data_IF_203855059483
#
_entry.id   IF_203855059483
#
_cell.length_a   1.000
_cell.length_b   1.000
_cell.length_c   1.000
_cell.angle_alpha   90.00
_cell.angle_beta   90.00
_cell.angle_gamma   90.00
#
_symmetry.space_group_name_H-M   'P 1'
#
loop_
_entity.id
_entity.type
_entity.pdbx_description
1 polymer ?
#
# COMPACT_ATOMS: atom_id res chain seq x y z
N UNK A 1 4.09 21.77 -12.91
CA UNK A 1 2.99 20.87 -12.57
C UNK A 1 2.19 21.53 -10.97
N UNK A 2 3.57 20.65 -10.48
CA UNK A 2 3.15 20.57 -9.12
C UNK A 2 3.12 22.08 -8.25
N UNK A 3 4.24 22.85 -8.27
CA UNK A 3 4.17 23.88 -8.06
C UNK A 3 3.65 25.11 -7.93
N UNK A 4 2.42 24.86 -9.09
CA UNK A 4 1.41 25.48 -9.44
C UNK A 4 0.08 25.05 -8.99
N UNK A 5 0.07 24.44 -8.23
CA UNK A 5 -1.20 23.71 -7.94
C UNK A 5 -2.70 24.43 -7.39
N UNK A 6 -2.67 25.65 -6.82
CA UNK A 6 -3.51 27.05 -6.73
C UNK A 6 -4.31 27.26 -7.99
N UNK A 7 -3.42 27.26 -9.20
CA UNK A 7 -4.17 27.21 -10.43
C UNK A 7 -4.61 26.33 -11.23
N UNK A 8 -4.55 25.10 -10.83
CA UNK A 8 -5.13 23.74 -11.13
C UNK A 8 -6.54 23.70 -10.89
N UNK A 9 -6.36 24.07 -9.55
CA UNK A 9 -7.45 24.01 -8.93
C UNK A 9 -8.66 24.85 -9.48
N UNK A 10 -8.51 25.64 -9.88
CA UNK A 10 -9.12 27.40 -10.28
C UNK A 10 -9.56 27.16 -11.60
N UNK A 11 -8.42 26.33 -12.34
CA UNK A 11 -8.59 26.31 -13.79
C UNK A 11 -8.69 24.87 -14.28
N UNK A 12 -10.03 24.02 -14.25
CA UNK A 12 -10.51 22.82 -14.72
C UNK A 12 -10.25 22.40 -16.19
N UNK A 13 -9.97 23.33 -17.28
CA UNK A 13 -9.47 23.54 -18.25
C UNK A 13 -7.68 23.01 -18.62
N UNK A 14 -7.14 23.58 -17.44
CA UNK A 14 -5.44 23.90 -17.34
C UNK A 14 -5.51 21.91 -16.81
N UNK A 15 -6.45 21.79 -15.65
CA UNK A 15 -5.89 20.29 -15.28
C UNK A 15 -6.39 19.19 -16.41
N UNK A 16 -7.03 19.51 -17.23
CA UNK A 16 -7.52 18.68 -17.99
C UNK A 16 -6.19 18.43 -19.09
N UNK A 17 -5.55 19.94 -19.65
CA UNK A 17 -4.43 19.42 -20.71
C UNK A 17 -3.25 19.03 -19.75
N UNK A 18 -2.96 19.20 -18.55
CA UNK A 18 -1.60 18.59 -17.64
C UNK A 18 -1.67 17.17 -18.00
N UNK A 19 -3.78 16.68 -17.45
CA UNK A 19 -3.55 15.16 -17.34
C UNK A 19 -3.33 14.48 -18.85
N UNK A 20 -3.94 15.34 -19.89
CA UNK A 20 -3.79 14.58 -21.16
C UNK A 20 -2.41 14.37 -21.28
N UNK A 21 -1.86 15.78 -21.40
CA UNK A 21 -0.20 15.85 -21.54
C UNK A 21 0.80 14.99 -20.77
N UNK A 22 -0.04 14.60 -19.83
CA UNK A 22 0.99 13.40 -18.71
C UNK A 22 0.75 11.79 -19.20
N UNK A 23 -0.39 11.66 -19.78
CA UNK A 23 -1.00 10.38 -20.40
C UNK A 23 -0.59 9.93 -21.42
N UNK A 24 -0.85 8.63 -21.85
CA UNK A 24 0.42 8.13 -23.04
C UNK A 24 1.86 8.39 -23.18
N UNK A 25 2.42 7.66 -24.40
CA UNK A 25 3.82 7.97 -24.77
C UNK A 25 4.70 9.33 -24.81
N UNK A 26 3.90 10.47 -24.23
CA UNK A 26 4.95 11.26 -23.86
C UNK A 26 5.19 11.38 -22.42
N UNK A 27 4.29 10.37 -21.55
CA UNK A 27 4.67 10.40 -20.30
C UNK A 27 4.17 9.58 -19.32
N UNK A 28 3.22 8.59 -18.91
CA UNK A 28 3.15 7.63 -18.35
C UNK A 28 3.46 6.16 -18.58
N UNK A 29 3.15 6.41 -20.26
CA UNK A 29 3.93 5.38 -21.54
C UNK A 29 5.19 5.84 -22.43
N UNK A 30 6.24 6.66 -21.68
CA UNK A 30 7.42 6.92 -22.40
C UNK A 30 8.54 6.07 -22.41
N UNK A 31 8.50 6.31 -23.71
CA UNK A 31 10.00 4.93 -23.65
C UNK A 31 11.02 5.36 -22.69
N UNK A 32 11.70 6.25 -22.35
CA UNK A 32 12.79 6.73 -21.66
C UNK A 32 12.65 6.58 -20.08
N UNK A 33 13.43 5.60 -19.61
CA UNK A 33 12.55 5.21 -18.48
C UNK A 33 12.71 6.55 -16.67
N UNK A 34 13.66 7.84 -17.08
CA UNK A 34 13.67 8.64 -16.41
C UNK A 34 11.92 9.57 -16.10
N UNK A 35 11.58 9.35 -17.77
CA UNK A 35 10.80 10.61 -17.94
C UNK A 35 9.65 9.58 -17.30
N UNK A 36 9.33 8.76 -17.47
CA UNK A 36 8.44 7.41 -17.41
C UNK A 36 7.82 7.63 -15.84
N UNK A 37 9.29 7.26 -14.92
CA UNK A 37 9.21 7.57 -13.18
C UNK A 37 8.80 8.79 -13.45
N UNK A 38 9.10 10.29 -13.72
CA UNK A 38 9.04 11.29 -13.58
C UNK A 38 7.26 11.64 -13.58
N UNK A 39 6.89 10.98 -14.79
CA UNK A 39 5.47 11.45 -14.73
C UNK A 39 4.63 10.49 -13.61
N UNK A 40 5.14 9.54 -13.33
CA UNK A 40 4.72 8.97 -12.31
C UNK A 40 4.37 9.33 -10.98
N UNK A 41 5.66 9.99 -10.81
CA UNK A 41 5.53 10.86 -9.21
C UNK A 41 5.11 11.72 -9.47
N UNK A 42 4.69 12.78 -10.83
CA UNK A 42 3.99 13.92 -10.95
C UNK A 42 2.82 14.12 -10.75
N UNK A 43 2.29 12.33 -11.53
CA UNK A 43 0.95 12.70 -11.36
C UNK A 43 -0.04 12.36 -10.18
N UNK A 44 1.27 11.66 -9.50
CA UNK A 44 0.22 11.64 -7.30
C UNK A 44 0.52 12.92 -7.21
N UNK A 45 1.81 13.45 -7.63
CA UNK A 45 1.58 15.34 -7.07
C UNK A 45 0.74 16.14 -7.29
N UNK A 46 0.33 15.48 -8.80
CA UNK A 46 -1.19 16.61 -9.25
C UNK A 46 -2.30 15.97 -8.79
N UNK A 47 -2.38 14.62 -8.91
CA UNK A 47 -3.92 14.18 -8.13
C UNK A 47 -3.87 14.60 -6.51
N UNK A 48 -2.98 14.26 -5.42
CA UNK A 48 -2.97 14.76 -4.46
C UNK A 48 -3.11 16.42 -4.57
N UNK A 49 -2.16 17.03 -5.17
CA UNK A 49 -3.18 18.96 -5.11
C UNK A 49 -4.15 18.94 -5.63
N UNK A 50 -4.92 18.19 -6.46
CA UNK A 50 -6.28 19.06 -7.01
C UNK A 50 -7.50 18.61 -6.02
N UNK A 51 -7.11 17.34 -5.59
CA UNK A 51 -8.23 16.70 -4.65
C UNK A 51 -9.40 16.80 -5.31
N UNK A 52 -10.78 17.20 -4.65
CA UNK A 52 -11.85 17.10 -5.12
C UNK A 52 -12.09 17.70 -6.59
N UNK A 53 -10.75 18.36 -7.16
CA UNK A 53 -11.35 18.78 -8.40
C UNK A 53 -11.14 17.60 -9.91
N UNK A 54 -10.22 16.10 -9.49
CA UNK A 54 -10.15 15.25 -10.03
C UNK A 54 -11.48 14.76 -10.05
N UNK A 55 -13.02 14.85 -9.14
CA UNK A 55 -13.79 13.85 -9.31
C UNK A 55 -14.62 13.54 -10.68
N UNK A 56 -14.20 14.35 -11.53
CA UNK A 56 -15.09 14.44 -13.02
C UNK A 56 -13.88 13.55 -13.92
N UNK A 57 -13.09 13.16 -13.53
CA UNK A 57 -11.72 12.40 -13.94
C UNK A 57 -11.25 11.09 -13.31
N UNK A 58 -12.20 10.49 -12.53
CA UNK A 58 -11.98 9.13 -11.28
C UNK A 58 -12.09 8.41 -12.63
N UNK A 59 -13.00 7.80 -12.86
CA UNK A 59 -13.17 6.85 -13.77
C UNK A 59 -12.50 6.05 -14.98
N UNK A 60 -12.30 7.65 -15.79
CA UNK A 60 -11.11 7.57 -17.19
C UNK A 60 -9.29 6.82 -15.94
N UNK A 61 -9.11 7.70 -15.37
CA UNK A 61 -7.84 7.91 -14.81
C UNK A 61 -7.75 6.66 -13.93
N UNK A 62 -8.34 5.83 -13.04
CA UNK A 62 -8.23 4.90 -12.19
C UNK A 62 -8.53 3.56 -13.40
N UNK A 63 -9.22 3.43 -14.63
CA UNK A 63 -8.85 2.88 -15.29
C UNK A 63 -7.82 2.85 -16.79
N UNK A 64 -7.15 4.19 -16.91
CA UNK A 64 -5.65 4.31 -17.54
C UNK A 64 -4.93 3.75 -16.83
N UNK A 65 -4.64 3.78 -15.25
CA UNK A 65 -3.54 3.60 -14.65
C UNK A 65 -4.15 1.74 -14.26
N UNK A 66 -4.83 1.37 -14.23
CA UNK A 66 -4.73 -0.18 -14.33
C UNK A 66 -4.67 -0.74 -15.35
N UNK A 67 -4.91 -0.27 -16.24
CA UNK A 67 -4.44 -0.51 -17.85
C UNK A 67 -3.20 -0.29 -18.35
N UNK A 68 -2.28 0.59 -17.87
CA UNK A 68 -0.71 0.72 -17.98
C UNK A 68 0.08 -0.26 -16.80
N UNK A 69 -0.53 -0.77 -15.59
CA UNK A 69 -0.13 -1.53 -14.89
C UNK A 69 -0.46 -2.71 -15.19
N UNK A 70 -1.38 -3.32 -16.25
CA UNK A 70 -1.65 -4.63 -16.31
C UNK A 70 -1.51 -4.91 -17.89
N UNK A 71 -0.39 -4.22 -18.74
CA UNK A 71 -0.37 -4.07 -19.74
C UNK A 71 1.13 -4.66 -20.11
N UNK A 72 1.03 -5.97 -20.88
CA UNK A 72 2.31 -7.05 -20.61
C UNK A 72 3.24 -6.73 -21.01
N UNK A 73 3.57 -5.00 -22.22
CA UNK A 73 4.63 -4.65 -22.89
C UNK A 73 5.32 -3.20 -21.54
N UNK A 74 3.97 -2.80 -21.04
CA UNK A 74 4.49 -1.36 -20.17
C UNK A 74 4.85 -1.99 -18.84
N UNK A 75 4.10 -2.86 -18.06
CA UNK A 75 4.36 -2.93 -16.63
C UNK A 75 5.69 -3.74 -16.40
N UNK A 76 6.58 -4.26 -17.22
CA UNK A 76 8.06 -4.82 -17.12
C UNK A 76 8.86 -3.45 -17.26
N UNK A 77 8.27 -2.54 -17.62
CA UNK A 77 9.43 -1.02 -17.83
C UNK A 77 9.06 -0.14 -16.29
N UNK A 78 8.00 -0.60 -16.26
CA UNK A 78 7.97 0.65 -14.72
C UNK A 78 8.72 -0.49 -13.37
N UNK A 79 9.03 0.88 -12.78
CA UNK A 79 10.15 0.50 -12.06
C UNK A 79 9.25 0.47 -10.60
N UNK A 80 9.66 -0.26 -9.70
CA UNK A 80 9.23 -0.44 -8.45
C UNK A 80 7.95 0.68 -7.57
N UNK A 81 8.86 1.69 -7.63
CA UNK A 81 8.27 3.47 -6.99
C UNK A 81 7.52 3.60 -7.92
N UNK A 82 7.22 3.20 -9.60
CA UNK A 82 6.47 3.66 -10.05
C UNK A 82 4.88 3.39 -9.98
N UNK A 83 4.95 1.99 -10.15
CA UNK A 83 3.90 1.09 -9.21
C UNK A 83 3.23 1.48 -8.01
N UNK A 84 4.17 1.54 -7.04
CA UNK A 84 4.06 2.33 -5.93
C UNK A 84 3.28 3.51 -6.05
N UNK A 85 3.57 4.63 -7.07
CA UNK A 85 3.30 6.42 -6.76
C UNK A 85 1.84 5.98 -7.89
N UNK A 86 1.52 4.72 -8.83
CA UNK A 86 0.43 4.54 -9.51
C UNK A 86 -0.91 4.08 -8.39
N UNK A 87 -0.47 3.02 -7.52
CA UNK A 87 -0.93 2.56 -6.41
C UNK A 87 -1.74 3.73 -4.99
N UNK A 88 -0.82 4.63 -5.10
CA UNK A 88 -1.21 5.59 -4.17
C UNK A 88 -1.70 6.92 -4.77
N UNK A 89 -1.67 6.84 -5.73
CA UNK A 89 -2.41 8.02 -7.09
C UNK A 89 -4.21 7.16 -6.87
N UNK A 90 -4.47 5.91 -6.99
CA UNK A 90 -5.52 5.01 -7.24
C UNK A 90 -5.88 5.66 -5.97
N UNK A 91 -5.45 5.11 -4.92
CA UNK A 91 -6.16 5.44 -3.39
C UNK A 91 -6.60 7.14 -2.91
N UNK A 92 -5.62 7.87 -3.85
CA UNK A 92 -6.18 9.52 -3.49
C UNK A 92 -7.00 9.55 -4.22
N UNK A 93 -7.34 9.45 -5.62
CA UNK A 93 -8.31 9.17 -6.69
C UNK A 93 -9.39 8.70 -5.87
N UNK A 94 -9.59 7.49 -5.59
CA UNK A 94 -11.04 6.85 -4.43
C UNK A 94 -11.51 7.51 -3.35
N UNK A 95 -10.29 7.97 -2.27
CA UNK A 95 -10.30 8.50 -1.12
C UNK A 95 -10.53 9.76 -0.99
N UNK A 96 -10.11 10.80 -1.94
CA UNK A 96 -9.95 12.15 -1.60
C UNK A 96 -11.11 12.88 -2.32
N UNK A 97 -11.43 12.88 -3.75
CA UNK A 97 -12.13 13.38 -4.72
C UNK A 97 -13.84 13.60 -4.38
N UNK A 98 -14.28 13.19 -3.59
CA UNK A 98 -15.41 13.23 -2.47
C UNK A 98 -16.61 12.05 -3.78
N UNK A 99 -16.22 10.75 -4.16
CA UNK A 99 -16.62 9.89 -4.65
C UNK A 99 -17.63 9.40 -3.38
N UNK A 100 -19.13 8.90 -3.62
CA UNK A 100 -20.03 8.14 -2.64
C UNK A 100 -19.01 6.97 -2.37
N UNK A 101 -19.51 6.77 -0.74
CA UNK A 101 -19.09 5.14 -0.29
C UNK A 101 -19.21 3.93 -0.74
N UNK A 102 -20.33 4.11 -1.17
CA UNK A 102 -20.91 2.73 -2.05
C UNK A 102 -19.71 2.62 -3.34
N UNK A 103 -19.67 3.45 -3.86
CA UNK A 103 -18.81 3.74 -5.62
C UNK A 103 -17.39 3.52 -4.88
N UNK A 104 -17.26 4.25 -3.82
CA UNK A 104 -15.54 3.77 -3.48
C UNK A 104 -15.30 2.67 -2.98
N UNK A 105 -15.94 1.74 -2.46
CA UNK A 105 -16.27 0.14 -1.77
C UNK A 105 -16.13 -0.60 -3.34
N UNK A 106 -16.87 -0.60 -4.37
CA UNK A 106 -17.18 -0.73 -5.74
C UNK A 106 -15.25 -0.64 -6.22
N UNK A 107 -14.99 0.46 -6.92
CA UNK A 107 -13.96 0.97 -6.99
C UNK A 107 -12.57 0.09 -6.42
N UNK A 108 -12.55 0.18 -5.32
CA UNK A 108 -11.66 -0.86 -4.03
C UNK A 108 -11.73 -1.77 -4.67
N UNK A 109 -13.10 -2.37 -4.58
CA UNK A 109 -12.81 -4.17 -4.90
C UNK A 109 -12.12 -4.27 -5.93
N UNK A 110 -12.61 -3.79 -6.99
CA UNK A 110 -12.03 -4.50 -8.56
C UNK A 110 -10.27 -3.57 -8.49
N UNK A 111 -9.79 -3.23 -7.76
CA UNK A 111 -8.14 -3.00 -7.68
C UNK A 111 -7.68 -3.38 -6.92
N UNK A 112 -7.97 -3.99 -5.81
CA UNK A 112 -7.62 -5.03 -4.77
C UNK A 112 -7.68 -6.71 -4.98
N UNK A 113 -8.75 -7.28 -5.45
CA UNK A 113 -9.29 -8.26 -5.91
C UNK A 113 -8.00 -8.89 -6.81
N UNK A 114 -6.71 -8.44 -7.65
CA UNK A 114 -6.58 -9.39 -8.54
C UNK A 114 -5.43 -9.19 -7.77
N UNK A 115 -4.43 -8.66 -6.82
CA UNK A 115 -3.78 -8.45 -5.23
C UNK A 115 -4.25 -9.67 -4.53
N UNK A 116 -5.46 -9.78 -4.02
CA UNK A 116 -5.49 -11.08 -3.19
C UNK A 116 -5.60 -12.39 -3.92
N UNK A 117 -6.23 -12.08 -5.31
CA UNK A 117 -5.80 -13.65 -5.98
C UNK A 117 -4.61 -14.21 -6.50
N UNK A 118 -3.65 -13.04 -6.48
CA UNK A 118 -1.90 -13.25 -6.98
C UNK A 118 -1.59 -14.02 -5.47
N UNK A 119 -1.65 -13.06 -4.36
CA UNK A 119 -1.29 -13.88 -3.15
C UNK A 119 -2.02 -15.19 -2.94
N UNK A 120 -3.42 -15.11 -3.16
CA UNK A 120 -3.88 -17.26 -2.92
C UNK A 120 -3.02 -17.82 -3.62
N UNK A 121 -2.96 -17.82 -5.08
CA UNK A 121 -2.38 -18.80 -6.16
C UNK A 121 -0.86 -18.67 -5.66
N UNK A 122 0.30 -17.44 -5.49
CA UNK A 122 1.53 -17.53 -4.84
C UNK A 122 1.40 -18.46 -4.53
N UNK A 123 0.56 -18.52 -2.76
CA UNK A 123 0.91 -19.46 -1.28
C UNK A 123 0.76 -20.38 -1.63
N UNK A 124 -0.38 -21.15 -3.02
CA UNK A 124 -0.68 -22.23 -3.41
C UNK A 124 0.47 -22.85 -3.88
N UNK A 125 0.82 -22.14 -4.67
CA UNK A 125 1.82 -22.78 -6.17
C UNK A 125 3.27 -24.05 -5.22
N UNK A 126 3.36 -24.92 -5.46
CA UNK A 126 4.85 -25.38 -5.28
C UNK A 126 5.79 -24.50 -5.59
N UNK A 127 5.64 -23.08 -6.14
CA UNK A 127 7.11 -22.73 -6.50
C UNK A 127 7.44 -21.97 -4.82
N UNK A 128 6.44 -21.91 -3.90
CA UNK A 128 7.02 -21.12 -3.13
C UNK A 128 8.24 -22.22 -2.14
N UNK A 129 7.57 -23.39 -2.25
CA UNK A 129 9.17 -24.24 -1.45
C UNK A 129 10.19 -24.19 -2.73
N UNK A 130 10.22 -24.01 -4.20
CA UNK A 130 11.12 -24.45 -4.86
C UNK A 130 12.12 -22.57 -5.48
N UNK A 131 11.41 -22.03 -5.51
CA UNK A 131 11.81 -20.50 -5.15
C UNK A 131 11.17 -19.62 -4.22
N UNK A 132 11.17 -19.72 -3.12
CA UNK A 132 11.37 -18.82 -2.12
C UNK A 132 11.05 -16.98 -2.67
N UNK A 133 12.13 -16.87 -2.88
CA UNK A 133 12.67 -15.52 -2.99
C UNK A 133 12.19 -14.96 -3.97
N UNK A 134 11.21 -15.58 -5.19
CA UNK A 134 11.15 -14.82 -6.52
C UNK A 134 8.85 -15.12 -5.61
N UNK A 135 8.96 -15.91 -4.82
CA UNK A 135 7.55 -15.75 -4.36
C UNK A 135 7.61 -14.90 -3.45
N UNK A 136 8.49 -14.23 -2.50
CA UNK A 136 8.45 -13.51 -1.24
C UNK A 136 8.48 -11.77 -2.49
N UNK A 137 9.49 -11.51 -3.06
CA UNK A 137 9.06 -10.60 -3.94
C UNK A 137 7.74 -10.64 -4.76
N UNK A 138 6.72 -11.61 -5.73
CA UNK A 138 5.81 -11.21 -6.03
C UNK A 138 4.45 -10.70 -4.80
N UNK A 139 4.83 -11.86 -3.51
CA UNK A 139 4.05 -11.48 -2.71
C UNK A 139 4.23 -10.00 -1.89
N UNK A 140 5.19 -9.89 -1.87
CA UNK A 140 5.74 -8.37 -0.93
C UNK A 140 4.76 -7.29 -2.10
N UNK A 141 5.18 -7.56 -3.54
CA UNK A 141 4.94 -6.34 -4.19
C UNK A 141 3.03 -6.50 -4.34
N UNK A 142 2.26 -7.30 -4.05
CA UNK A 142 0.69 -7.81 -3.65
C UNK A 142 0.43 -6.80 -2.71
N UNK A 143 0.74 -7.22 -1.20
CA UNK A 143 0.74 -6.13 -0.11
C UNK A 143 1.17 -5.08 0.03
N UNK A 144 2.15 -4.27 -1.13
CA UNK A 144 2.37 -3.27 -1.20
C UNK A 144 1.57 -2.62 -1.80
N UNK A 145 1.09 -3.54 -2.76
CA UNK A 145 -0.29 -2.95 -3.84
C UNK A 145 -1.08 -2.12 -2.57
N UNK A 146 -1.84 -3.08 -1.97
CA UNK A 146 -2.57 -2.79 -1.00
C UNK A 146 -2.81 -1.67 0.25
N UNK A 147 -1.50 -1.90 0.82
CA UNK A 147 -0.84 -1.18 1.64
C UNK A 147 -0.67 0.73 0.93
N UNK A 148 -0.35 0.78 -0.18
CA UNK A 148 -0.71 2.05 -0.93
C UNK A 148 -1.80 2.63 -1.58
N UNK A 149 -2.62 1.62 -2.06
CA UNK A 149 -4.02 1.86 -2.39
C UNK A 149 -4.59 2.48 -0.97
N UNK A 150 -4.34 1.78 0.25
CA UNK A 150 -5.34 2.28 1.24
C UNK A 150 -4.97 3.48 1.87
N UNK A 151 -3.41 4.76 1.60
CA UNK A 151 -3.32 5.59 1.92
C UNK A 151 -4.09 6.90 0.96
N UNK A 152 -5.00 6.28 0.16
CA UNK A 152 -6.50 7.45 0.10
C UNK A 152 -6.87 7.58 1.17
N UNK A 153 -7.45 6.38 1.95
CA UNK A 153 -7.94 6.49 3.35
C UNK A 153 -7.66 7.04 4.50
N UNK A 154 -8.78 7.31 5.42
CA UNK A 154 -7.71 7.71 7.11
C UNK A 154 -9.62 7.59 7.33
N UNK A 155 -9.49 6.84 8.58
CA UNK A 155 -11.18 6.74 9.09
C UNK A 155 -11.92 6.65 7.79
N UNK A 156 -12.02 5.61 6.92
CA UNK A 156 -13.02 5.39 5.83
C UNK A 156 -14.11 5.45 6.19
N UNK A 157 -15.69 5.23 5.65
CA UNK A 157 -16.68 4.81 5.76
C UNK A 157 -16.78 3.21 5.46
N UNK A 158 -17.72 2.28 6.35
CA UNK A 158 -18.13 0.95 6.71
C UNK A 158 -17.60 -0.03 5.49
N UNK A 159 -18.44 0.95 3.89
CA UNK A 159 -18.01 -0.14 2.76
C UNK A 159 -16.81 -0.04 2.05
N UNK A 160 -16.10 0.81 2.53
CA UNK A 160 -14.10 0.58 2.25
C UNK A 160 -13.54 -0.15 3.27
N UNK A 161 -13.99 0.09 4.64
CA UNK A 161 -13.29 -0.45 5.91
C UNK A 161 -13.93 -2.47 5.09
N UNK A 162 -15.15 -2.47 5.21
CA UNK A 162 -15.04 -3.88 4.82
C UNK A 162 -14.53 -4.51 3.49
N UNK A 163 -14.27 -3.89 2.68
CA UNK A 163 -13.34 -4.33 1.43
C UNK A 163 -11.94 -3.93 2.13
N UNK A 164 -11.45 -3.54 2.95
CA UNK A 164 -9.88 -3.79 3.34
C UNK A 164 -9.94 -4.85 4.58
N UNK A 165 -10.65 -4.94 5.36
CA UNK A 165 -10.85 -5.79 5.95
C UNK A 165 -10.67 -7.57 5.37
N UNK A 166 -11.30 -7.27 4.50
CA UNK A 166 -11.51 -8.88 3.76
C UNK A 166 -9.88 -8.72 3.15
N UNK A 167 -9.07 -8.28 2.92
CA UNK A 167 -7.33 -8.39 2.63
C UNK A 167 -6.92 -8.73 3.55
N UNK A 168 -7.33 -8.32 5.05
CA UNK A 168 -6.40 -8.76 6.24
C UNK A 168 -5.72 -10.44 6.04
N UNK A 169 -7.04 -11.55 6.24
CA UNK A 169 -6.17 -12.54 6.03
C UNK A 169 -5.20 -12.70 5.22
N UNK A 170 -5.47 -12.16 3.54
CA UNK A 170 -4.66 -12.80 2.83
C UNK A 170 -3.19 -12.09 3.11
N UNK A 171 -2.87 -10.71 3.86
CA UNK A 171 -2.02 -10.41 3.76
C UNK A 171 -1.17 -10.72 4.99
N UNK A 172 -1.98 -11.24 5.95
CA UNK A 172 -1.37 -12.05 7.27
C UNK A 172 -0.87 -13.52 6.91
N UNK A 173 -1.46 -14.19 5.87
CA UNK A 173 -1.46 -15.41 5.45
C UNK A 173 0.34 -15.25 4.63
N UNK A 174 0.63 -14.13 4.30
CA UNK A 174 1.65 -13.74 3.46
C UNK A 174 3.00 -13.57 4.68
N UNK A 175 2.62 -12.90 5.42
CA UNK A 175 3.77 -12.49 6.46
C UNK A 175 3.96 -14.29 7.37
N UNK A 176 2.85 -14.91 7.48
CA UNK A 176 3.35 -16.57 7.95
C UNK A 176 3.90 -17.34 7.29
N UNK A 177 3.65 -17.71 5.87
CA UNK A 177 4.76 -18.02 5.05
C UNK A 177 5.83 -18.45 4.89
N UNK A 178 5.61 -16.59 4.89
CA UNK A 178 7.60 -15.74 4.76
C UNK A 178 7.78 -15.24 5.73
N UNK A 179 8.13 -15.79 6.92
CA UNK A 179 8.16 -14.72 8.22
C UNK A 179 9.54 -14.30 7.79
N UNK A 180 10.70 -15.06 7.37
CA UNK A 180 12.35 -15.30 7.53
C UNK A 180 12.47 -14.28 6.44
N UNK A 181 11.62 -13.65 5.26
CA UNK A 181 12.11 -12.40 3.64
C UNK A 181 11.55 -11.15 4.91
N UNK A 182 12.77 -10.60 4.25
CA UNK A 182 12.61 -8.96 5.00
C UNK A 182 12.12 -8.20 4.19
N UNK A 183 11.93 -8.46 3.24
CA UNK A 183 10.96 -7.61 1.78
C UNK A 183 9.27 -7.79 2.46
N UNK A 184 9.33 -9.26 2.71
CA UNK A 184 7.41 -9.35 2.95
C UNK A 184 7.31 -8.95 4.71
N UNK A 185 8.22 -8.93 5.54
CA UNK A 185 8.02 -8.32 7.03
C UNK A 185 8.18 -6.85 6.79
N UNK A 186 8.88 -5.94 5.90
CA UNK A 186 8.98 -4.49 5.88
C UNK A 186 7.31 -4.29 5.11
N UNK A 187 6.90 -4.93 3.80
CA UNK A 187 5.34 -4.47 3.44
C UNK A 187 4.59 -4.83 4.23
N UNK A 188 4.64 -6.10 5.06
CA UNK A 188 3.41 -6.38 6.01
C UNK A 188 3.17 -5.32 7.21
N UNK A 189 4.52 -4.61 7.47
CA UNK A 189 4.25 -3.86 8.23
C UNK A 189 4.09 -2.25 8.19
N UNK A 190 4.62 -1.77 6.58
CA UNK A 190 3.52 -0.79 6.40
C UNK A 190 2.12 -0.74 5.97
N UNK A 191 1.49 -2.27 5.33
CA UNK A 191 0.33 -2.52 5.62
C UNK A 191 -0.46 -2.65 6.70
N UNK A 192 -0.09 -3.10 7.57
CA UNK A 192 -0.51 -2.83 9.32
C UNK A 192 -0.80 -1.26 9.89
N UNK A 193 0.30 -0.83 9.41
CA UNK A 193 0.31 0.62 10.27
C UNK A 193 -0.96 1.38 9.55
N UNK A 194 -1.18 0.95 8.25
CA UNK A 194 -2.34 1.75 7.42
C UNK A 194 -3.85 0.91 7.60
N UNK A 195 -3.61 -0.72 8.16
CA UNK A 195 -4.85 -1.09 8.34
C UNK A 195 -5.20 -0.74 10.25
N UNK A 196 -4.64 -0.22 10.82
CA UNK A 196 -4.88 0.52 12.04
C UNK A 196 -5.44 1.92 11.61
N UNK A 197 -4.81 2.29 10.54
CA UNK A 197 -5.38 3.87 10.54
C UNK A 197 -7.04 3.62 9.46
N UNK A 198 -7.37 2.48 8.92
CA UNK A 198 -8.47 2.26 8.46
C UNK A 198 -9.25 1.76 8.92
N UNK A 199 -9.11 0.91 9.59
CA UNK A 199 -10.20 0.07 10.62
C UNK A 199 -10.36 0.20 11.53
N UNK A 200 -9.18 1.19 12.56
CA UNK A 200 -9.54 1.42 13.80
C UNK A 200 -9.68 0.16 14.79
N UNK A 201 -10.36 0.08 15.63
CA UNK A 201 -10.36 -1.21 16.51
C UNK A 201 -10.52 -2.65 16.15
N UNK A 202 -11.35 -2.48 14.65
CA UNK A 202 -11.61 -3.70 14.54
C UNK A 202 -10.18 -4.70 13.33
N UNK A 203 -9.04 -3.93 13.91
CA UNK A 203 -8.23 -4.40 13.84
C UNK A 203 -7.19 -5.38 14.86
N UNK A 204 -7.54 -4.77 16.08
CA UNK A 204 -6.99 -5.11 16.98
C UNK A 204 -6.95 -6.99 17.30
N UNK A 205 -7.69 -7.68 16.99
CA UNK A 205 -8.16 -9.05 17.11
C UNK A 205 -6.49 -9.53 16.41
N UNK A 206 -6.58 -9.21 15.17
CA UNK A 206 -5.19 -9.81 14.79
C UNK A 206 -4.02 -9.15 14.41
N UNK A 207 -3.86 -7.97 15.26
CA UNK A 207 -2.76 -7.38 15.69
C UNK A 207 -1.72 -8.29 16.00
N UNK A 208 -1.77 -9.31 17.16
CA UNK A 208 -0.85 -10.20 17.80
C UNK A 208 -0.20 -11.21 16.78
N UNK A 209 -1.06 -11.66 15.81
CA UNK A 209 -0.78 -12.38 14.57
C UNK A 209 0.25 -12.05 13.47
N UNK A 210 -0.23 -10.98 13.55
CA UNK A 210 1.10 -9.54 12.87
C UNK A 210 2.39 -9.66 13.55
N UNK A 211 2.36 -9.35 15.14
CA UNK A 211 3.10 -9.02 15.73
C UNK A 211 4.36 -10.32 15.82
N UNK A 212 3.92 -11.05 15.97
CA UNK A 212 4.33 -12.29 17.11
C UNK A 212 5.40 -12.29 15.71
N UNK A 213 5.74 -12.90 13.97
CA UNK A 213 6.60 -13.12 13.31
C UNK A 213 7.37 -11.81 13.04
N UNK A 214 6.47 -10.46 13.03
CA UNK A 214 7.93 -9.69 12.79
C UNK A 214 8.61 -9.37 14.06
N UNK A 215 8.49 -9.70 15.06
CA UNK A 215 9.29 -9.42 16.42
C UNK A 215 9.73 -11.17 16.41
N UNK A 216 9.91 -11.62 16.37
CA UNK A 216 10.73 -12.88 15.97
C UNK A 216 11.44 -12.87 15.44
N UNK A 217 11.56 -12.26 14.24
CA UNK A 217 12.35 -13.03 13.05
C UNK A 217 13.08 -11.32 12.46
N UNK A 218 12.53 -10.11 13.17
CA UNK A 218 12.97 -9.14 12.55
C UNK A 218 14.73 -9.03 12.81
N UNK A 219 15.68 -7.77 12.47
CA UNK A 219 16.74 -7.89 12.25
C UNK A 219 17.19 -6.56 12.48
N UNK A 220 18.23 -5.80 12.15
CA UNK A 220 18.94 -4.46 12.42
C UNK A 220 17.56 -3.72 11.24
N UNK A 221 17.81 -4.20 10.31
CA UNK A 221 17.23 -3.06 9.03
C UNK A 221 15.80 -3.05 9.35
N UNK A 222 15.19 -3.73 9.99
CA UNK A 222 13.86 -4.03 10.08
C UNK A 222 13.25 -3.61 11.40
N UNK A 223 13.70 -3.83 12.46
CA UNK A 223 13.59 -3.71 13.77
C UNK A 223 12.44 -2.46 14.06
N UNK A 224 12.73 -1.02 13.53
CA UNK A 224 12.14 0.03 13.59
C UNK A 224 11.17 -0.40 12.66
N UNK A 225 10.46 -1.07 11.96
CA UNK A 225 9.05 -0.93 11.59
C UNK A 225 8.04 -1.81 12.27
N UNK A 226 8.53 -2.53 13.27
CA UNK A 226 7.89 -3.09 14.63
C UNK A 226 7.63 -2.85 15.64
N UNK A 227 8.78 -1.55 15.92
CA UNK A 227 8.29 -0.67 16.79
C UNK A 227 7.74 0.45 16.63
N UNK A 228 8.18 0.70 15.10
CA UNK A 228 6.89 1.85 14.79
C UNK A 228 5.63 0.98 14.94
N UNK A 229 5.13 0.29 14.44
CA UNK A 229 3.47 -0.52 14.71
C UNK A 229 2.98 -0.76 15.86
N UNK A 230 4.11 -0.90 17.15
CA UNK A 230 3.58 -1.12 18.40
C UNK A 230 3.79 0.36 19.03
N UNK A 231 4.12 1.16 18.38
CA UNK A 231 3.76 2.51 19.09
C UNK A 231 2.89 3.64 18.36
N UNK A 232 2.36 3.08 17.49
CA UNK A 232 0.81 3.22 16.54
C UNK A 232 -0.10 2.42 17.20
N UNK A 233 0.15 1.49 17.69
CA UNK A 233 -1.10 1.24 18.21
C UNK A 233 -1.08 1.41 19.48
N UNK A 234 -0.26 2.05 20.53
CA UNK A 234 -0.49 2.50 21.55
C UNK A 234 -0.81 3.56 21.84
N UNK A 235 -0.06 4.84 20.91
CA UNK A 235 -0.72 6.23 20.35
C UNK A 235 -2.22 6.21 20.18
N UNK A 236 -2.57 5.58 19.12
CA UNK A 236 -3.93 5.26 18.47
C UNK A 236 -4.95 4.62 19.16
N UNK A 237 -4.38 3.62 20.08
CA UNK A 237 -6.10 2.98 20.93
C UNK A 237 -5.10 2.92 23.06
N UNK A 238 -4.32 3.04 23.18
CA UNK A 238 -3.95 3.36 24.61
C UNK A 238 -4.32 2.04 25.35
N UNK A 239 -4.86 2.41 26.54
CA UNK A 239 -5.26 0.83 27.05
C UNK A 239 -6.00 -0.10 26.26
N UNK A 240 -6.76 -0.21 25.31
CA UNK A 240 -7.57 -1.16 24.39
C UNK A 240 -6.42 -1.85 23.32
N UNK A 241 -5.26 -1.21 23.15
CA UNK A 241 -3.78 -2.01 22.83
C UNK A 241 -3.17 -2.83 23.44
N UNK A 242 -3.83 -3.24 24.85
CA UNK A 242 -2.84 -3.93 25.59
C UNK A 242 -2.44 -5.19 25.59
N UNK A 243 -3.71 -6.19 25.03
CA UNK A 243 -4.32 -7.02 24.72
C UNK A 243 -3.47 -7.79 23.53
N UNK A 244 -3.44 -6.62 22.56
CA UNK A 244 -3.11 -6.89 21.41
C UNK A 244 -1.45 -6.71 21.25
N UNK A 245 -0.57 -5.92 21.76
CA UNK A 245 0.51 -6.02 21.96
C UNK A 245 1.39 -6.90 23.30
N UNK A 246 1.14 -7.24 24.00
CA UNK A 246 1.36 -7.87 25.48
C UNK A 246 2.32 -8.54 25.11
N UNK A 247 2.21 -9.64 23.90
CA UNK A 247 2.42 -10.78 24.14
C UNK A 247 3.86 -10.47 23.56
N UNK A 248 3.84 -9.57 22.61
CA UNK A 248 5.40 -9.00 21.71
C UNK A 248 6.08 -7.95 22.39
N UNK A 249 5.84 -7.46 23.60
CA UNK A 249 6.61 -5.83 24.08
C UNK A 249 7.84 -6.84 24.41
N UNK A 250 7.79 -7.61 25.25
CA UNK A 250 8.65 -8.58 26.10
C UNK A 250 9.97 -8.97 25.23
N UNK A 251 9.31 -9.73 24.31
CA UNK A 251 10.08 -10.41 23.42
C UNK A 251 11.07 -8.91 21.99
N UNK A 252 10.31 -8.90 21.66
CA UNK A 252 10.72 -7.64 21.27
C UNK A 252 11.67 -6.30 21.58
N UNK A 253 11.80 -6.31 22.71
CA UNK A 253 12.95 -5.44 24.00
C UNK A 253 13.62 -6.83 23.93
N UNK A 254 13.93 -7.92 24.77
CA UNK A 254 15.34 -8.66 24.22
C UNK A 254 15.92 -8.85 22.64
N UNK A 255 14.92 -9.29 21.75
CA UNK A 255 15.46 -8.94 20.12
C UNK A 255 16.27 -7.84 20.41
N UNK A 256 15.74 -6.44 20.50
CA UNK A 256 16.84 -5.19 19.79
C UNK A 256 17.89 -5.54 21.23
N UNK A 257 18.01 -5.68 22.43
CA UNK A 257 19.19 -6.37 22.75
C UNK A 257 19.68 -6.95 22.34
N UNK A 258 19.25 -7.99 22.00
CA UNK A 258 20.79 -9.19 21.36
C UNK A 258 20.99 -8.49 19.98
N UNK A 259 20.41 -7.91 19.20
CA UNK A 259 20.76 -7.03 17.95
C UNK A 259 21.64 -5.99 18.32
N UNK A 260 21.73 -4.85 19.35
CA UNK A 260 22.33 -3.85 20.00
C UNK A 260 23.66 -4.51 20.07
N UNK A 261 23.87 -5.44 21.01
CA UNK A 261 25.11 -5.79 21.36
C UNK A 261 26.15 -6.93 20.36
N UNK A 262 25.28 -7.48 19.45
CA UNK A 262 25.78 -7.74 18.44
C UNK A 262 26.45 -6.83 17.18
N UNK A 263 26.27 -5.79 17.23
CA UNK A 263 26.96 -4.68 16.47
C UNK A 263 28.21 -3.95 17.30
N UNK A 264 28.83 -4.73 18.21
CA UNK A 264 29.98 -4.40 19.07
C UNK A 264 31.29 -4.95 18.08
#
# INVERSE_FOLDING_TARGET
AARYHPLLKARPDLLQNVLNAMSGERGLSHPHPRVRSRSCYLLLKVVKAAGKAMRPYVETAVGGIQGLISDPNLAPLLSRDDTLYLFETTGLLLGKTGIPPAEQGTYLTAVVTPHVQSIQTVLQSPDLANDPDQCGETLSNSVAAIAYLSKGFNKPADEVKKVLGETVPACLAVLQALPADGRVRSKCAVYLQRMILCLGRDVLPCVPSFLEPMVTNCDAEDAADAQQAINQLCVKFGGDAAGAINDSVVPFLAKCHDLAAGVG
#
